data_IF_192555829847
#
_entry.id   IF_192555829847
#
_cell.length_a   1.000
_cell.length_b   1.000
_cell.length_c   1.000
_cell.angle_alpha   90.00
_cell.angle_beta   90.00
_cell.angle_gamma   90.00
#
_symmetry.space_group_name_H-M   'P 1'
#
loop_
_entity.id
_entity.type
_entity.pdbx_description
1 polymer ?
#
# COMPACT_ATOMS: atom_id res chain seq x y z
N UNK A 1 27.18 -73.83 -16.45
CA UNK A 1 26.10 -73.33 -16.77
C UNK A 1 25.57 -72.98 -15.86
N UNK A 2 25.57 -73.20 -14.60
CA UNK A 2 25.02 -73.30 -13.32
C UNK A 2 25.85 -71.32 -12.48
N UNK A 3 26.62 -71.42 -12.92
CA UNK A 3 27.46 -70.09 -12.36
C UNK A 3 27.42 -69.36 -13.44
N UNK A 4 27.34 -69.42 -14.65
CA UNK A 4 27.11 -68.28 -15.91
C UNK A 4 25.51 -67.79 -15.46
N UNK A 5 24.32 -68.67 -15.33
CA UNK A 5 23.06 -68.43 -15.28
C UNK A 5 22.66 -67.33 -13.58
N UNK A 6 23.55 -67.56 -12.57
CA UNK A 6 23.75 -67.06 -11.17
C UNK A 6 24.04 -65.69 -11.74
N UNK A 7 24.88 -65.25 -12.64
CA UNK A 7 25.75 -63.46 -13.22
C UNK A 7 24.73 -63.47 -13.52
N UNK A 8 23.80 -63.77 -14.77
CA UNK A 8 22.78 -63.49 -15.79
C UNK A 8 21.80 -62.61 -14.70
N UNK A 9 21.59 -63.61 -13.97
CA UNK A 9 20.48 -63.23 -12.62
C UNK A 9 20.70 -61.57 -11.97
N UNK A 10 21.85 -61.85 -11.60
CA UNK A 10 22.73 -60.98 -10.23
C UNK A 10 22.98 -59.82 -11.41
N UNK A 11 22.94 -59.61 -12.44
CA UNK A 11 22.74 -58.73 -13.41
C UNK A 11 21.67 -57.95 -13.82
N UNK A 12 20.94 -58.98 -14.19
CA UNK A 12 18.96 -58.63 -14.19
C UNK A 12 18.47 -57.64 -13.21
N UNK A 13 18.88 -58.74 -11.70
CA UNK A 13 18.84 -57.70 -10.40
C UNK A 13 19.02 -56.57 -10.12
N UNK A 14 20.37 -55.87 -10.37
CA UNK A 14 21.40 -54.94 -10.45
C UNK A 14 20.68 -53.81 -11.80
N UNK A 15 20.36 -54.14 -13.17
CA UNK A 15 19.65 -53.56 -14.04
C UNK A 15 18.23 -53.28 -13.39
N UNK A 16 17.35 -54.01 -13.07
CA UNK A 16 16.06 -53.85 -12.47
C UNK A 16 15.84 -52.86 -11.18
N UNK A 17 16.90 -52.61 -10.38
CA UNK A 17 17.01 -51.84 -9.34
C UNK A 17 18.00 -50.11 -9.90
N UNK A 18 18.04 -50.62 -11.04
CA UNK A 18 18.65 -49.02 -11.29
C UNK A 18 18.17 -48.30 -12.72
N UNK A 19 16.66 -49.06 -12.68
CA UNK A 19 15.50 -48.21 -13.75
C UNK A 19 14.15 -47.57 -12.75
N UNK A 20 14.25 -47.21 -11.40
CA UNK A 20 13.46 -46.49 -10.30
C UNK A 20 14.18 -45.25 -9.91
N UNK A 21 15.22 -44.70 -11.21
CA UNK A 21 15.73 -43.33 -10.59
C UNK A 21 14.36 -42.62 -11.29
N UNK A 22 14.36 -42.58 -10.23
CA UNK A 22 12.70 -41.14 -9.97
C UNK A 22 12.45 -40.24 -10.91
N UNK A 23 10.90 -40.95 -11.50
CA UNK A 23 10.37 -39.77 -11.72
C UNK A 23 9.93 -38.85 -10.75
N UNK A 24 10.39 -37.87 -11.12
CA UNK A 24 9.96 -36.79 -10.01
C UNK A 24 8.88 -36.73 -10.12
N UNK A 25 7.93 -36.73 -8.47
CA UNK A 25 6.77 -36.63 -8.61
C UNK A 25 5.78 -35.20 -9.61
N UNK A 26 5.10 -35.06 -10.20
CA UNK A 26 4.05 -33.99 -10.76
C UNK A 26 4.15 -32.69 -9.95
N UNK A 27 5.04 -31.58 -10.22
CA UNK A 27 5.04 -30.52 -9.36
C UNK A 27 3.52 -30.00 -9.51
N UNK A 28 2.95 -29.28 -8.16
CA UNK A 28 1.88 -28.26 -8.37
C UNK A 28 2.17 -26.88 -8.84
N UNK A 29 1.40 -26.73 -9.87
CA UNK A 29 1.51 -25.59 -11.08
C UNK A 29 0.52 -24.49 -10.13
N UNK A 30 1.26 -23.02 -9.86
CA UNK A 30 0.75 -21.96 -9.26
C UNK A 30 0.66 -21.03 -10.29
N UNK A 31 0.04 -20.07 -11.18
CA UNK A 31 -0.22 -19.27 -11.34
C UNK A 31 -0.72 -17.79 -10.80
N UNK A 32 0.82 -16.98 -10.78
CA UNK A 32 0.67 -15.79 -10.12
C UNK A 32 0.87 -15.01 -10.87
N UNK A 33 -0.25 -13.80 -10.80
CA UNK A 33 -0.44 -12.61 -11.57
C UNK A 33 0.07 -11.52 -10.46
N UNK A 34 0.92 -10.75 -10.97
CA UNK A 34 1.22 -9.32 -10.44
C UNK A 34 1.20 -7.90 -10.89
N UNK A 35 0.84 -6.80 -10.50
CA UNK A 35 1.34 -5.39 -11.12
C UNK A 35 2.72 -5.24 -10.81
N UNK A 36 3.58 -5.35 -9.81
CA UNK A 36 4.82 -5.10 -10.20
C UNK A 36 5.54 -6.58 -9.79
N UNK A 37 6.91 -6.94 -10.09
CA UNK A 37 7.39 -7.73 -9.56
C UNK A 37 8.29 -8.00 -8.10
N UNK A 38 7.72 -7.65 -7.49
CA UNK A 38 7.66 -7.37 -6.22
C UNK A 38 7.45 -9.51 -5.10
N UNK A 39 6.48 -9.41 -5.20
CA UNK A 39 5.67 -10.60 -4.93
C UNK A 39 6.66 -12.07 -5.40
N UNK A 40 6.88 -11.67 -7.04
CA UNK A 40 7.71 -13.10 -7.51
C UNK A 40 9.14 -12.74 -7.10
N UNK A 41 9.78 -11.74 -6.44
CA UNK A 41 11.40 -11.33 -6.08
C UNK A 41 11.24 -12.05 -4.04
N UNK A 42 9.55 -12.06 -3.53
CA UNK A 42 9.56 -12.28 -2.27
C UNK A 42 9.56 -14.37 -2.53
N UNK A 43 8.84 -14.45 -3.65
CA UNK A 43 8.55 -16.10 -3.83
C UNK A 43 9.89 -16.47 -3.94
N UNK A 44 10.83 -16.55 -5.08
CA UNK A 44 11.89 -16.64 -5.63
C UNK A 44 13.09 -16.86 -4.70
N UNK A 45 12.87 -15.84 -3.61
CA UNK A 45 13.98 -15.41 -2.32
C UNK A 45 13.75 -16.61 -1.18
N UNK A 46 12.57 -16.20 -0.84
CA UNK A 46 12.15 -16.90 0.56
C UNK A 46 11.51 -18.01 0.65
N UNK A 47 10.71 -18.51 -0.69
CA UNK A 47 9.62 -19.33 -0.11
C UNK A 47 9.74 -20.17 -1.27
N UNK A 48 10.38 -20.41 -2.58
CA UNK A 48 10.41 -21.78 -3.43
C UNK A 48 11.60 -22.44 -3.37
N UNK A 49 12.65 -21.81 -2.86
CA UNK A 49 13.89 -22.38 -2.36
C UNK A 49 13.33 -23.83 -1.57
N UNK A 50 12.51 -23.65 -0.07
CA UNK A 50 12.01 -24.39 0.68
C UNK A 50 10.77 -25.82 0.02
N UNK A 51 10.24 -25.29 -1.20
CA UNK A 51 9.08 -25.84 -1.84
C UNK A 51 9.59 -25.95 -3.48
N UNK A 52 10.28 -26.61 -3.35
CA UNK A 52 10.60 -27.33 -4.75
C UNK A 52 9.20 -28.14 -5.76
N UNK A 53 8.75 -28.94 -4.48
CA UNK A 53 7.33 -29.70 -5.10
C UNK A 53 6.51 -28.63 -6.29
N UNK A 54 6.36 -27.27 -5.73
CA UNK A 54 5.63 -26.32 -6.49
C UNK A 54 6.34 -25.70 -7.18
N UNK A 55 5.96 -25.57 -8.51
CA UNK A 55 6.38 -25.02 -10.14
C UNK A 55 5.10 -23.03 -9.89
N UNK A 56 5.90 -22.55 -10.13
CA UNK A 56 5.64 -21.28 -10.29
C UNK A 56 5.75 -20.46 -11.44
N UNK A 57 4.97 -20.07 -12.20
CA UNK A 57 4.35 -19.27 -13.24
C UNK A 57 3.51 -17.90 -13.04
N UNK A 58 4.78 -16.77 -13.35
CA UNK A 58 4.91 -15.38 -12.96
C UNK A 58 4.65 -14.70 -14.42
N UNK A 59 3.18 -13.82 -14.37
CA UNK A 59 2.77 -12.94 -15.44
C UNK A 59 3.19 -11.38 -14.67
N UNK A 60 3.37 -10.45 -15.13
CA UNK A 60 3.37 -9.09 -14.73
C UNK A 60 3.16 -8.33 -15.52
N UNK A 61 2.00 -7.54 -14.72
CA UNK A 61 1.09 -6.47 -15.67
C UNK A 61 1.28 -4.65 -15.20
N UNK A 62 1.82 -3.86 -16.02
CA UNK A 62 1.66 -2.50 -15.01
C UNK A 62 0.56 -2.14 -14.65
N UNK A 63 0.22 -1.30 -13.86
CA UNK A 63 -1.22 -0.60 -13.94
C UNK A 63 -1.58 0.05 -14.75
N UNK A 64 -0.21 0.89 -15.38
CA UNK A 64 -0.47 2.72 -16.26
C UNK A 64 -1.67 1.62 -17.29
N UNK A 65 -2.30 3.07 -17.42
CA UNK A 65 -3.31 2.86 -18.36
C UNK A 65 -4.53 1.61 -18.06
N UNK A 66 -4.50 1.25 -16.74
CA UNK A 66 -5.26 0.29 -15.82
C UNK A 66 -5.44 -1.20 -16.84
N UNK A 67 -4.01 -1.11 -17.20
CA UNK A 67 -3.59 -2.44 -18.15
C UNK A 67 -3.70 -3.78 -17.52
N UNK A 68 -3.45 -4.01 -16.14
CA UNK A 68 -3.49 -4.67 -15.30
C UNK A 68 -5.14 -5.47 -14.81
N UNK A 69 -5.90 -3.81 -14.13
CA UNK A 69 -7.38 -4.38 -14.18
C UNK A 69 -7.97 -5.05 -15.49
N UNK A 70 -7.63 -3.81 -16.64
CA UNK A 70 -8.51 -4.58 -17.77
C UNK A 70 -7.76 -6.35 -18.22
N UNK A 71 -6.82 -6.19 -18.05
CA UNK A 71 -6.28 -7.89 -18.06
C UNK A 71 -7.25 -9.00 -17.18
N UNK A 72 -7.13 -8.46 -15.89
CA UNK A 72 -7.98 -9.34 -14.46
C UNK A 72 -9.14 -9.50 -15.22
N UNK A 73 -9.73 -8.97 -15.34
CA UNK A 73 -11.34 -7.90 -15.48
C UNK A 73 -11.53 -8.90 -16.99
N UNK A 74 -10.87 -8.98 -17.90
CA UNK A 74 -10.95 -9.79 -19.59
C UNK A 74 -10.97 -11.61 -19.47
N UNK A 75 -10.05 -11.65 -18.16
CA UNK A 75 -9.91 -13.04 -17.69
C UNK A 75 -11.26 -13.50 -16.73
N UNK A 76 -10.96 -13.18 -15.92
CA UNK A 76 -11.84 -13.66 -14.40
C UNK A 76 -13.14 -13.29 -14.50
N UNK A 77 -13.62 -12.48 -15.32
CA UNK A 77 -15.03 -12.07 -15.69
C UNK A 77 -15.25 -12.96 -16.96
N UNK A 78 -15.05 -13.99 -17.65
CA UNK A 78 -15.04 -15.01 -18.58
C UNK A 78 -15.08 -16.25 -18.05
N UNK A 79 -15.96 -16.86 -17.93
CA UNK A 79 -16.08 -18.12 -17.06
C UNK A 79 -14.76 -19.20 -17.96
N UNK A 80 -15.24 -19.27 -19.14
CA UNK A 80 -14.31 -20.27 -19.39
C UNK A 80 -12.53 -19.80 -19.79
N UNK A 81 -12.23 -18.15 -19.72
CA UNK A 81 -11.03 -17.89 -19.70
C UNK A 81 -10.69 -18.23 -17.51
N UNK A 82 -11.13 -17.60 -17.04
CA UNK A 82 -11.44 -17.89 -15.67
C UNK A 82 -10.63 -19.30 -15.12
N UNK A 83 -10.70 -20.27 -15.78
CA UNK A 83 -10.23 -21.45 -15.72
C UNK A 83 -8.93 -22.02 -16.78
N UNK A 84 -8.65 -21.21 -17.56
CA UNK A 84 -7.74 -21.33 -18.48
C UNK A 84 -6.52 -22.27 -17.19
N UNK A 85 -5.41 -22.62 -18.26
CA UNK A 85 -4.30 -22.74 -17.57
C UNK A 85 -3.72 -21.59 -17.69
N UNK A 86 -3.55 -20.25 -18.27
CA UNK A 86 -3.03 -19.28 -18.34
C UNK A 86 -3.36 -18.69 -16.69
N UNK A 87 -5.14 -18.47 -16.29
CA UNK A 87 -5.59 -17.67 -15.99
C UNK A 87 -4.66 -17.93 -14.45
N UNK A 88 -4.82 -16.75 -13.53
CA UNK A 88 -3.90 -16.76 -12.23
C UNK A 88 -4.64 -18.06 -11.27
N UNK A 89 -4.00 -18.23 -10.54
CA UNK A 89 -4.30 -19.56 -9.23
C UNK A 89 -4.58 -18.00 -8.33
N UNK A 90 -3.93 -17.19 -7.94
CA UNK A 90 -3.37 -16.35 -7.28
C UNK A 90 -2.58 -14.89 -8.06
N UNK A 91 -3.92 -13.69 -7.43
CA UNK A 91 -3.40 -12.53 -8.17
C UNK A 91 -3.44 -11.54 -6.78
N UNK A 92 -2.46 -10.45 -6.99
CA UNK A 92 -2.62 -8.97 -6.84
C UNK A 92 -3.65 -8.14 -6.72
N UNK A 93 -3.72 -7.77 -5.58
CA UNK A 93 -4.50 -6.38 -6.00
C UNK A 93 -4.02 -5.13 -5.02
N UNK A 94 -4.14 -4.06 -5.57
CA UNK A 94 -3.58 -2.65 -5.13
C UNK A 94 -4.96 -1.76 -4.31
N UNK A 95 -4.39 -1.02 -3.53
CA UNK A 95 -5.43 -0.42 -2.85
C UNK A 95 -6.08 0.82 -3.37
N UNK A 96 -6.09 1.01 -5.02
CA UNK A 96 -6.67 1.84 -5.40
C UNK A 96 -8.08 0.80 -5.94
N UNK A 97 -7.79 -0.25 -6.53
CA UNK A 97 -8.95 -1.33 -6.87
C UNK A 97 -9.70 -2.40 -5.88
N UNK A 98 -8.62 -2.40 -5.20
CA UNK A 98 -8.83 -3.95 -4.11
C UNK A 98 -10.13 -3.93 -3.96
N UNK A 99 -11.09 -3.03 -3.76
CA UNK A 99 -12.44 -2.61 -3.03
C UNK A 99 -13.61 -3.34 -4.62
N UNK A 100 -13.17 -2.90 -5.61
CA UNK A 100 -13.53 -3.45 -6.51
C UNK A 100 -13.44 -5.03 -7.03
N UNK A 101 -12.76 -5.51 -6.53
CA UNK A 101 -12.38 -7.33 -6.83
C UNK A 101 -12.22 -8.13 -5.52
N UNK A 102 -12.85 -7.25 -4.43
CA UNK A 102 -13.21 -7.97 -3.28
C UNK A 102 -14.58 -8.22 -3.37
N UNK A 103 -15.30 -7.36 -3.61
CA UNK A 103 -16.72 -7.26 -4.26
C UNK A 103 -17.66 -8.01 -5.01
N UNK A 104 -16.41 -8.03 -6.24
CA UNK A 104 -16.80 -8.95 -7.59
C UNK A 104 -16.70 -10.51 -7.05
N UNK A 105 -17.79 -11.23 -7.80
CA UNK A 105 -17.41 -12.88 -7.90
C UNK A 105 -16.09 -13.38 -8.27
N UNK A 106 -15.36 -12.55 -8.97
CA UNK A 106 -13.96 -13.36 -9.06
C UNK A 106 -12.95 -13.60 -8.67
N UNK A 107 -12.85 -12.67 -7.38
CA UNK A 107 -12.33 -13.14 -6.06
C UNK A 107 -13.07 -14.36 -5.18
N UNK A 108 -12.48 -15.22 -4.88
CA UNK A 108 -12.38 -16.05 -4.07
C UNK A 108 -12.72 -15.92 -2.44
N UNK A 109 -13.52 -16.70 -1.47
CA UNK A 109 -13.38 -16.64 -0.19
C UNK A 109 -12.04 -17.01 0.39
N UNK A 110 -11.08 -16.64 1.10
CA UNK A 110 -10.09 -17.24 1.53
C UNK A 110 -10.07 -19.05 1.74
N UNK A 111 -11.12 -18.97 2.89
CA UNK A 111 -12.24 -20.11 3.92
C UNK A 111 -12.50 -21.17 2.39
N UNK A 112 -12.29 -21.00 1.05
CA UNK A 112 -12.42 -22.20 0.60
C UNK A 112 -11.47 -22.93 0.09
N UNK A 113 -10.33 -22.53 0.45
CA UNK A 113 -8.72 -22.81 0.11
C UNK A 113 -8.35 -23.21 1.57
N UNK A 114 -9.05 -23.57 3.00
CA UNK A 114 -8.28 -24.19 4.01
C UNK A 114 -8.48 -22.27 4.97
N UNK A 115 -8.55 -21.15 4.95
CA UNK A 115 -8.16 -20.24 6.23
C UNK A 115 -9.27 -20.88 6.64
N UNK A 116 -8.76 -20.55 8.45
CA UNK A 116 -9.27 -20.05 9.25
C UNK A 116 -10.03 -19.07 10.12
N UNK A 117 -11.12 -18.79 11.08
CA UNK A 117 -11.39 -17.54 11.59
C UNK A 117 -10.12 -16.95 12.49
N UNK A 118 -9.32 -18.08 13.30
CA UNK A 118 -8.52 -17.85 14.03
C UNK A 118 -6.94 -17.19 12.88
N UNK A 119 -6.80 -17.89 12.10
CA UNK A 119 -5.89 -17.47 11.03
C UNK A 119 -6.14 -16.02 10.87
N UNK A 120 -7.34 -15.54 10.31
CA UNK A 120 -7.63 -14.19 9.48
C UNK A 120 -7.43 -12.99 10.53
N UNK A 121 -7.69 -13.28 11.89
CA UNK A 121 -8.02 -12.55 12.80
C UNK A 121 -6.36 -11.85 13.49
N UNK A 122 -5.53 -12.26 13.17
CA UNK A 122 -4.00 -11.86 13.07
C UNK A 122 -3.23 -10.86 12.48
N UNK A 123 -4.53 -9.96 11.15
CA UNK A 123 -3.65 -9.34 10.73
C UNK A 123 -4.08 -7.57 10.96
N UNK A 124 -3.25 -6.39 11.04
CA UNK A 124 -3.66 -5.18 11.30
C UNK A 124 -5.41 -5.30 10.81
N UNK A 125 -6.09 -4.85 11.83
CA UNK A 125 -7.66 -4.45 11.39
C UNK A 125 -7.86 -3.89 10.15
N UNK A 126 -7.07 -2.82 9.93
CA UNK A 126 -7.40 -1.64 8.50
C UNK A 126 -7.37 -2.37 7.41
N UNK A 127 -6.23 -3.48 7.14
CA UNK A 127 -5.51 -4.31 6.37
C UNK A 127 -6.49 -5.55 5.50
N UNK A 128 -7.17 -6.16 6.85
CA UNK A 128 -8.08 -6.68 6.59
C UNK A 128 -9.66 -6.50 6.35
N UNK A 129 -10.00 -5.29 7.27
CA UNK A 129 -11.33 -4.32 6.42
C UNK A 129 -11.14 -4.17 5.26
N UNK A 130 -9.58 -3.73 4.40
CA UNK A 130 -9.87 -3.58 2.90
C UNK A 130 -10.02 -4.46 2.02
N UNK A 131 -9.56 -5.81 2.40
CA UNK A 131 -9.26 -7.37 1.88
C UNK A 131 -10.80 -8.06 2.12
N UNK A 132 -11.95 -7.65 3.32
CA UNK A 132 -13.15 -7.67 2.98
C UNK A 132 -14.11 -7.47 1.78
N UNK A 133 -14.89 -8.41 1.72
CA UNK A 133 -16.01 -7.71 0.78
C UNK A 133 -17.39 -6.68 1.74
N UNK A 134 -18.30 -5.77 1.33
CA UNK A 134 -19.49 -6.04 2.10
C UNK A 134 -20.19 -6.88 2.80
N UNK A 135 -19.95 -8.04 2.76
CA UNK A 135 -20.95 -8.93 4.16
C UNK A 135 -19.62 -9.82 4.68
N UNK A 136 -18.61 -8.85 5.19
CA UNK A 136 -17.35 -9.17 6.02
C UNK A 136 -16.37 -10.94 5.73
N UNK A 137 -17.03 -11.02 4.11
CA UNK A 137 -15.95 -12.36 3.77
C UNK A 137 -14.53 -11.86 3.56
N UNK A 138 -13.70 -12.62 3.92
CA UNK A 138 -12.12 -12.59 3.73
C UNK A 138 -11.74 -13.13 2.31
N UNK A 139 -11.26 -12.04 1.29
CA UNK A 139 -11.11 -12.31 -0.02
C UNK A 139 -9.00 -11.69 -0.50
N UNK A 140 -8.88 -11.18 0.37
CA UNK A 140 -7.42 -10.40 0.42
C UNK A 140 -6.68 -10.62 1.46
N UNK A 141 -5.46 -11.21 1.71
CA UNK A 141 -4.58 -10.52 2.43
C UNK A 141 -3.31 -9.85 2.14
N UNK A 142 -2.94 -8.47 3.24
CA UNK A 142 -1.60 -7.91 2.84
C UNK A 142 -0.34 -8.70 3.75
N UNK A 143 0.55 -9.03 3.38
CA UNK A 143 1.96 -9.17 3.55
C UNK A 143 2.14 -7.63 4.41
N UNK A 144 2.09 -6.46 3.70
CA UNK A 144 2.39 -5.36 4.51
C UNK A 144 1.33 -4.35 5.24
N UNK A 145 1.74 -3.28 5.78
CA UNK A 145 0.43 -2.46 6.69
C UNK A 145 1.14 -1.40 5.90
N UNK A 146 0.05 0.03 5.92
CA UNK A 146 0.60 0.93 5.08
C UNK A 146 0.30 2.24 5.89
N UNK A 147 0.31 1.89 6.88
CA UNK A 147 0.17 3.42 7.97
C UNK A 147 0.55 4.55 7.05
N UNK A 148 -0.27 5.68 7.26
CA UNK A 148 0.22 7.00 6.77
C UNK A 148 0.66 8.05 8.12
N UNK A 149 1.83 8.77 8.21
CA UNK A 149 2.05 9.65 9.28
C UNK A 149 2.23 10.77 8.60
N UNK A 150 2.50 12.12 9.66
CA UNK A 150 3.29 13.50 9.16
C UNK A 150 5.01 13.00 8.95
N UNK A 151 5.28 13.46 7.71
CA UNK A 151 7.02 13.51 7.85
C UNK A 151 7.18 14.78 7.60
N UNK A 152 8.19 15.45 8.33
CA UNK A 152 8.59 17.03 8.65
C UNK A 152 10.03 17.09 8.16
N UNK A 153 10.56 18.39 7.62
CA UNK A 153 12.05 19.05 7.55
C UNK A 153 12.26 19.25 9.28
N UNK A 154 13.20 18.71 9.96
CA UNK A 154 13.25 19.08 11.15
C UNK A 154 13.90 20.20 11.48
N UNK A 155 15.02 20.61 10.06
CA UNK A 155 16.33 21.86 10.16
C UNK A 155 14.94 23.01 9.71
N UNK A 156 13.74 22.81 8.98
CA UNK A 156 12.85 23.58 8.83
C UNK A 156 12.10 24.12 10.14
N UNK A 157 12.10 23.02 10.72
CA UNK A 157 10.60 22.84 11.59
C UNK A 157 11.27 24.17 12.98
N UNK A 158 13.15 23.63 13.19
CA UNK A 158 13.59 24.15 14.50
C UNK A 158 14.09 25.81 13.33
N UNK A 159 14.17 25.95 12.51
CA UNK A 159 14.96 27.66 12.07
C UNK A 159 13.58 28.56 12.00
N UNK A 160 12.35 28.22 11.63
CA UNK A 160 11.26 29.16 11.64
C UNK A 160 9.85 28.54 13.27
N UNK A 161 10.16 27.88 13.80
CA UNK A 161 8.86 26.96 14.36
C UNK A 161 9.49 27.29 15.83
N UNK A 162 10.90 27.21 15.61
CA UNK A 162 11.86 26.72 17.23
C UNK A 162 11.44 25.08 17.92
N UNK A 163 11.12 24.29 17.17
CA UNK A 163 10.22 23.07 17.33
C UNK A 163 11.41 22.30 16.89
N UNK A 164 12.28 21.53 17.92
CA UNK A 164 13.29 20.76 18.50
C UNK A 164 12.87 19.13 18.34
N UNK A 165 11.72 18.52 18.42
CA UNK A 165 11.39 17.31 18.98
C UNK A 165 10.17 16.73 18.00
N UNK A 166 10.03 15.38 17.80
CA UNK A 166 8.60 15.11 17.20
C UNK A 166 7.37 15.36 17.97
N UNK A 167 7.78 15.30 19.21
CA UNK A 167 6.44 15.64 20.65
C UNK A 167 6.11 17.33 20.49
N UNK A 168 6.73 18.11 19.91
CA UNK A 168 6.67 19.60 19.89
C UNK A 168 6.35 19.67 18.35
N UNK A 169 6.43 19.16 17.49
CA UNK A 169 5.91 19.41 16.00
C UNK A 169 4.31 18.71 16.07
N UNK A 170 4.01 17.55 16.74
CA UNK A 170 2.89 16.60 17.58
C UNK A 170 1.97 17.71 17.60
N UNK A 171 1.92 18.81 18.73
CA UNK A 171 1.69 19.98 19.19
C UNK A 171 1.15 20.94 18.25
N UNK A 172 1.98 20.67 17.14
CA UNK A 172 1.73 22.29 15.94
C UNK A 172 0.92 21.64 14.68
N UNK A 173 0.77 20.38 14.91
CA UNK A 173 0.14 19.39 14.14
C UNK A 173 -1.23 18.45 14.14
N UNK A 174 -1.55 18.49 15.73
CA UNK A 174 -2.49 17.41 16.54
C UNK A 174 -3.67 17.28 15.39
N UNK A 175 -4.03 18.35 14.90
CA UNK A 175 -5.81 18.46 14.27
C UNK A 175 -5.09 19.56 13.44
N UNK A 176 -6.72 19.96 12.25
CA UNK A 176 -6.39 20.51 11.26
C UNK A 176 -6.05 22.16 11.41
N UNK A 177 -7.11 22.57 12.51
CA UNK A 177 -7.10 23.81 12.71
C UNK A 177 -5.56 24.28 13.26
N UNK A 178 -4.91 23.66 14.46
CA UNK A 178 -3.53 23.92 14.49
C UNK A 178 -2.68 23.67 13.83
N UNK A 179 -2.90 22.51 12.44
CA UNK A 179 -2.34 22.49 11.42
C UNK A 179 -1.92 23.61 10.50
N UNK A 180 -3.62 24.51 10.62
CA UNK A 180 -3.46 25.79 9.75
C UNK A 180 -2.51 26.56 10.20
N UNK A 181 -2.92 26.60 11.33
CA UNK A 181 -2.42 28.08 12.56
C UNK A 181 -0.69 28.16 12.22
N UNK A 182 -0.11 26.48 12.00
CA UNK A 182 1.00 26.75 12.07
C UNK A 182 1.94 26.85 10.74
N UNK A 183 0.87 26.42 9.90
CA UNK A 183 1.41 27.19 8.25
C UNK A 183 1.46 28.42 7.84
N UNK A 184 0.08 29.56 8.90
CA UNK A 184 0.39 30.95 8.90
C UNK A 184 1.29 30.92 9.39
N UNK A 185 1.71 30.25 10.65
CA UNK A 185 2.60 31.22 11.99
C UNK A 185 4.42 30.38 10.71
N UNK A 186 4.41 29.47 10.31
CA UNK A 186 6.02 29.59 8.87
C UNK A 186 5.85 30.20 7.32
N UNK A 187 4.76 30.60 7.35
CA UNK A 187 4.58 31.78 6.32
C UNK A 187 5.45 33.25 6.91
N UNK A 188 4.40 33.49 8.10
CA UNK A 188 5.42 34.97 8.49
C UNK A 188 6.56 35.02 9.12
N UNK A 189 7.42 33.72 9.67
CA UNK A 189 8.34 33.07 10.37
C UNK A 189 9.66 33.05 9.07
N UNK A 190 8.75 32.58 7.80
CA UNK A 190 9.92 32.28 6.90
C UNK A 190 9.78 33.29 5.75
N UNK A 191 8.60 34.90 6.03
CA UNK A 191 8.74 35.82 5.02
C UNK A 191 7.49 35.06 3.67
N UNK A 192 7.54 34.63 4.21
CA UNK A 192 6.70 33.44 2.53
C UNK A 192 8.10 32.36 2.17
N UNK A 193 8.94 32.23 2.85
CA UNK A 193 9.89 31.13 1.71
C UNK A 193 9.49 30.11 2.01
N UNK A 194 9.06 29.63 2.93
CA UNK A 194 9.20 27.98 3.43
C UNK A 194 7.39 27.86 3.27
N UNK A 195 6.76 26.30 3.02
CA UNK A 195 5.90 26.22 2.72
C UNK A 195 5.27 25.14 3.74
N UNK A 196 4.10 24.95 4.11
CA UNK A 196 3.82 24.14 5.13
C UNK A 196 3.57 22.36 3.81
N UNK A 197 2.77 22.74 2.97
CA UNK A 197 3.00 21.56 1.89
C UNK A 197 3.25 21.94 0.71
N UNK A 198 3.14 20.94 -0.26
CA UNK A 198 3.33 21.21 -1.94
C UNK A 198 2.16 21.78 -2.57
N UNK A 199 0.85 21.08 -1.80
CA UNK A 199 -0.22 21.39 -2.34
C UNK A 199 -1.18 20.82 -1.51
N UNK A 200 -2.29 21.70 -1.59
CA UNK A 200 -3.46 21.11 -1.05
C UNK A 200 -4.39 19.59 -1.47
N UNK A 201 -3.91 19.27 -2.20
CA UNK A 201 -4.21 17.81 -2.87
C UNK A 201 -3.10 16.66 -2.12
N UNK A 202 -2.01 16.82 -1.59
CA UNK A 202 -1.36 16.14 -0.28
C UNK A 202 -2.09 15.98 0.54
N UNK A 203 -2.57 16.63 1.19
CA UNK A 203 -3.23 16.10 2.57
C UNK A 203 -4.53 15.04 2.53
N UNK A 204 -5.15 15.06 1.29
CA UNK A 204 -6.30 14.31 1.07
C UNK A 204 -5.87 13.08 1.64
N UNK A 205 -5.60 11.68 1.09
CA UNK A 205 -4.78 10.72 1.75
C UNK A 205 -5.41 10.75 3.39
N UNK A 206 -4.88 11.75 4.04
CA UNK A 206 -4.71 11.61 5.59
C UNK A 206 -6.21 11.76 5.64
N UNK A 207 -6.75 13.14 5.58
CA UNK A 207 -8.07 13.51 5.45
C UNK A 207 -9.25 13.26 5.73
N UNK A 208 -9.41 12.03 3.86
CA UNK A 208 -10.38 11.27 3.78
C UNK A 208 -10.81 9.57 5.25
N UNK A 209 -9.56 10.13 6.01
CA UNK A 209 -9.79 8.86 6.74
C UNK A 209 -10.81 9.64 8.16
N UNK A 210 -10.49 11.19 8.13
CA UNK A 210 -11.28 11.66 9.46
C UNK A 210 -13.11 11.65 9.01
N UNK A 211 -13.39 11.57 7.95
CA UNK A 211 -14.90 11.11 7.52
C UNK A 211 -15.72 10.17 8.23
N UNK A 212 -16.68 10.58 8.54
CA UNK A 212 -17.66 9.87 9.49
C UNK A 212 -18.37 8.65 8.88
N UNK A 213 -18.56 8.75 7.85
CA UNK A 213 -19.31 7.78 6.66
C UNK A 213 -18.66 8.10 5.62
N UNK A 214 -18.76 6.55 4.65
CA UNK A 214 -18.14 6.63 3.46
C UNK A 214 -18.48 7.54 2.37
N UNK A 215 -18.09 7.20 1.05
CA UNK A 215 -19.60 7.74 -0.26
C UNK A 215 -20.18 7.20 -0.14
N UNK A 216 -20.36 6.41 -0.13
CA UNK A 216 -22.05 5.34 -0.13
C UNK A 216 -22.34 4.97 0.96
N UNK A 217 -23.30 5.13 1.11
CA UNK A 217 -24.39 4.90 2.53
C UNK A 217 -25.49 4.20 1.76
N UNK A 218 -26.18 3.13 2.24
CA UNK A 218 -27.19 2.34 2.13
C UNK A 218 -27.74 3.06 0.69
N UNK A 219 -26.74 2.36 -0.44
CA UNK A 219 -27.10 2.50 -1.63
C UNK A 219 -27.30 4.20 -2.33
N UNK A 220 -27.13 4.81 -1.74
CA UNK A 220 -27.00 5.97 -2.25
C UNK A 220 -26.18 6.97 -1.53
N UNK A 221 -25.72 7.84 -2.84
CA UNK A 221 -24.27 9.10 -2.51
C UNK A 221 -24.09 9.84 -1.07
N UNK A 222 -23.29 9.79 -0.48
CA UNK A 222 -23.17 10.28 1.07
C UNK A 222 -22.44 11.38 1.03
N UNK A 223 -22.36 12.84 0.91
CA UNK A 223 -21.43 13.74 1.22
C UNK A 223 -20.96 14.00 2.67
N UNK A 224 -20.08 13.64 3.11
CA UNK A 224 -20.15 14.00 4.66
C UNK A 224 -19.78 15.10 4.56
N UNK A 225 -20.03 15.89 5.87
CA UNK A 225 -19.90 16.90 6.19
C UNK A 225 -18.43 17.32 6.13
N UNK A 226 -17.69 16.43 6.72
CA UNK A 226 -16.18 16.67 7.18
C UNK A 226 -15.19 17.22 5.37
N UNK A 227 -15.82 16.71 4.17
CA UNK A 227 -15.56 17.23 2.94
C UNK A 227 -15.75 18.43 3.15
N UNK A 228 -16.45 19.28 3.02
CA UNK A 228 -16.91 20.90 3.48
C UNK A 228 -15.86 21.52 4.00
N UNK A 229 -15.46 20.73 5.48
CA UNK A 229 -14.46 21.22 6.06
C UNK A 229 -12.86 21.18 5.20
N UNK A 230 -12.95 20.58 4.50
CA UNK A 230 -11.73 19.84 3.93
C UNK A 230 -11.62 20.60 2.37
N UNK A 231 -12.86 21.56 2.07
CA UNK A 231 -12.49 22.13 0.82
C UNK A 231 -12.27 24.01 0.76
N UNK A 232 -12.82 24.32 2.41
CA UNK A 232 -12.37 25.24 3.25
C UNK A 232 -10.65 25.31 3.55
N UNK A 233 -10.74 24.14 3.96
CA UNK A 233 -8.63 23.93 4.30
C UNK A 233 -8.33 24.12 3.55
N UNK A 234 -8.63 23.31 2.05
CA UNK A 234 -7.68 23.14 0.76
C UNK A 234 -7.68 25.01 -0.15
N UNK A 235 -8.67 25.48 0.42
CA UNK A 235 -8.89 26.98 -0.62
C UNK A 235 -8.17 27.76 0.36
N UNK A 236 -8.39 27.71 1.59
CA UNK A 236 -7.10 28.53 2.51
C UNK A 236 -5.68 28.53 2.50
N UNK A 237 -5.61 27.09 2.15
CA UNK A 237 -4.09 26.93 1.90
C UNK A 237 -3.92 27.21 0.54
N UNK A 238 -4.11 27.21 -0.14
CA UNK A 238 -4.12 28.06 -1.41
C UNK A 238 -4.00 29.17 -1.71
N UNK A 239 -5.28 29.64 -1.45
CA UNK A 239 -5.27 31.17 -1.80
C UNK A 239 -4.61 32.24 -0.58
N UNK A 240 -3.94 31.82 0.47
CA UNK A 240 -3.33 32.47 1.58
C UNK A 240 -1.82 31.95 1.37
N UNK A 241 -1.55 31.54 -0.03
CA UNK A 241 -0.42 31.26 -0.27
C UNK A 241 0.52 30.19 0.59
N UNK A 242 0.24 29.12 1.51
CA UNK A 242 0.61 28.27 1.99
C UNK A 242 0.81 27.06 2.01
N UNK A 243 1.22 26.96 0.52
CA UNK A 243 1.48 25.28 -0.78
C UNK A 243 2.16 26.58 -1.59
N UNK A 244 3.40 25.39 -2.17
CA UNK A 244 4.22 25.35 -3.56
C UNK A 244 3.09 25.47 -4.71
N UNK A 245 1.87 25.34 -4.35
CA UNK A 245 0.90 25.60 -5.23
C UNK A 245 1.05 24.09 -7.00
N UNK A 246 1.43 23.21 -5.91
CA UNK A 246 1.77 22.09 -6.97
C UNK A 246 1.07 21.06 -6.78
N UNK A 247 1.00 19.68 -7.37
CA UNK A 247 0.46 18.49 -6.66
C UNK A 247 1.67 17.40 -6.32
N UNK A 248 1.15 16.07 -5.48
CA UNK A 248 2.02 15.23 -5.67
C UNK A 248 2.60 14.58 -7.15
N UNK A 249 3.86 13.72 -6.74
CA UNK A 249 4.56 13.15 -8.45
C UNK A 249 5.01 14.47 -9.06
N UNK A 250 4.98 15.45 -8.95
CA UNK A 250 5.24 16.46 -9.98
C UNK A 250 6.69 16.75 -9.35
N UNK A 251 7.69 17.80 -10.47
CA UNK A 251 8.77 18.08 -9.98
C UNK A 251 9.32 18.88 -8.74
N UNK A 252 8.14 20.02 -8.20
CA UNK A 252 7.95 20.69 -7.40
C UNK A 252 8.03 19.89 -6.44
N UNK A 253 7.24 18.89 -6.21
CA UNK A 253 7.05 17.85 -4.62
C UNK A 253 8.45 17.43 -4.46
N UNK A 254 8.81 16.88 -5.54
CA UNK A 254 10.86 16.44 -5.82
C UNK A 254 11.51 16.81 -5.09
N UNK A 255 11.21 18.16 -5.61
CA UNK A 255 12.61 19.57 -5.14
C UNK A 255 12.59 19.51 -4.07
N UNK A 256 11.32 19.84 -3.40
CA UNK A 256 10.57 20.16 -1.84
C UNK A 256 11.58 18.74 -1.13
N UNK A 257 11.56 17.74 -1.46
CA UNK A 257 11.95 16.55 -0.53
C UNK A 257 13.46 16.53 -0.75
N UNK A 258 14.21 17.24 -2.22
CA UNK A 258 15.61 17.37 -2.36
C UNK A 258 15.96 18.27 -1.69
N UNK A 259 15.18 19.47 -0.83
CA UNK A 259 15.54 20.43 -0.50
C UNK A 259 16.20 21.97 -1.36
N UNK A 260 15.93 21.66 -2.65
CA UNK A 260 15.78 22.79 -3.60
C UNK A 260 14.69 23.63 -3.44
N UNK A 261 13.74 23.28 -2.82
CA UNK A 261 12.93 24.31 -2.22
C UNK A 261 12.54 24.19 -1.02
N UNK A 262 12.06 25.32 -0.27
CA UNK A 262 11.37 24.86 1.33
C UNK A 262 10.16 24.84 0.86
N UNK A 263 9.85 23.05 1.49
CA UNK A 263 8.74 22.58 1.59
C UNK A 263 8.76 21.64 3.45
N UNK A 264 7.93 22.14 4.31
CA UNK A 264 7.84 21.46 5.76
C UNK A 264 7.40 20.25 5.84
N UNK A 265 6.23 19.58 5.20
CA UNK A 265 5.22 18.53 5.81
C UNK A 265 4.98 17.81 3.87
N UNK A 266 4.97 16.48 4.67
CA UNK A 266 4.29 15.38 3.50
C UNK A 266 3.99 14.50 4.32
N UNK A 267 2.28 14.27 3.61
CA UNK A 267 1.87 13.06 4.18
C UNK A 267 2.55 11.84 3.58
N UNK A 268 2.93 10.50 3.97
CA UNK A 268 3.06 9.53 3.45
C UNK A 268 3.39 8.28 4.41
N UNK A 269 2.70 7.10 3.75
CA UNK A 269 2.52 5.99 4.23
C UNK A 269 3.93 5.37 4.31
N UNK A 270 4.36 3.96 4.94
CA UNK A 270 5.44 3.70 5.32
C UNK A 270 6.58 3.13 3.77
N UNK A 271 5.79 3.24 3.03
CA UNK A 271 6.40 2.95 1.71
C UNK A 271 6.62 4.04 0.83
N UNK A 272 6.09 5.21 1.07
CA UNK A 272 6.40 6.22 0.62
C UNK A 272 7.76 7.05 1.35
N UNK A 273 8.04 6.14 2.55
CA UNK A 273 9.10 6.48 3.37
C UNK A 273 10.50 6.20 2.83
N UNK A 274 10.75 4.98 2.00
CA UNK A 274 11.35 4.17 1.62
C UNK A 274 11.25 4.61 -0.03
N UNK A 275 10.51 4.13 -0.75
CA UNK A 275 10.86 4.28 -2.20
C UNK A 275 10.41 5.33 -2.75
N UNK A 276 9.96 6.91 -1.74
CA UNK A 276 9.33 7.97 -2.58
C UNK A 276 10.45 8.96 -1.74
N UNK A 277 10.39 8.99 -0.31
CA UNK A 277 11.11 9.98 0.09
C UNK A 277 12.81 9.82 0.10
N UNK A 278 13.08 8.78 0.75
CA UNK A 278 14.35 8.46 0.70
C UNK A 278 15.20 8.38 -0.98
N UNK A 279 14.65 8.40 -1.91
CA UNK A 279 15.64 7.92 -3.21
C UNK A 279 15.28 9.46 -3.66
N UNK A 280 14.32 10.14 -3.47
CA UNK A 280 14.58 11.75 -3.70
C UNK A 280 15.01 12.94 -2.43
N UNK A 281 15.70 12.11 -1.97
CA UNK A 281 16.33 12.91 -0.78
C UNK A 281 17.31 14.00 -1.35
N UNK A 282 18.36 13.94 -2.36
CA UNK A 282 19.23 14.03 -2.98
C UNK A 282 19.01 14.04 -4.94
N UNK A 283 19.53 15.23 -5.29
CA UNK A 283 19.68 14.98 -6.56
C UNK A 283 21.09 13.69 -6.97
N UNK A 284 20.72 12.62 -8.02
CA UNK A 284 21.09 11.36 -8.26
C UNK A 284 21.57 10.54 -7.23
N UNK A 285 20.44 10.55 -6.75
CA UNK A 285 20.38 9.49 -5.75
C UNK A 285 20.72 7.21 -6.26
N UNK A 286 22.05 7.02 -5.99
CA UNK A 286 22.33 5.84 -6.56
C UNK A 286 20.69 4.68 -6.02
N UNK A 287 20.08 4.31 -7.10
CA UNK A 287 19.18 3.40 -6.60
C UNK A 287 19.37 2.04 -6.69
N UNK A 288 20.53 1.59 -7.77
CA UNK A 288 21.24 0.19 -7.50
C UNK A 288 22.44 -0.03 -6.70
N UNK A 289 23.02 0.93 -5.53
CA UNK A 289 23.55 0.85 -4.46
C UNK A 289 22.98 1.73 -3.09
N UNK A 290 21.93 1.53 -3.07
CA UNK A 290 21.23 2.46 -2.21
C UNK A 290 21.50 3.45 -0.44
N UNK A 291 22.81 2.32 -0.02
CA UNK A 291 23.26 2.17 1.35
C UNK A 291 24.65 2.20 1.37
N UNK A 292 25.22 2.30 0.14
CA UNK A 292 26.70 2.60 -0.21
C UNK A 292 26.75 3.73 0.51
N UNK A 293 28.38 3.94 0.86
CA UNK A 293 29.31 5.18 2.01
C UNK A 293 29.03 6.32 1.21
N UNK A 294 29.34 6.08 -0.25
CA UNK A 294 29.10 7.10 -0.94
C UNK A 294 27.70 8.03 -1.66
N UNK A 295 27.01 7.32 -1.51
CA UNK A 295 25.33 7.84 -1.71
C UNK A 295 24.92 8.71 -0.70
N UNK A 296 25.38 7.33 0.58
CA UNK A 296 24.75 8.03 1.83
C UNK A 296 25.57 9.72 2.53
N UNK A 297 26.58 9.58 2.06
CA UNK A 297 27.29 11.06 2.56
C UNK A 297 27.08 12.27 1.20
N UNK A 298 26.76 11.58 -0.27
CA UNK A 298 26.43 12.69 -1.24
C UNK A 298 24.91 12.79 -0.65
N UNK A 299 23.69 11.97 -0.09
CA UNK A 299 22.86 12.70 -0.19
C UNK A 299 22.44 13.85 1.88
N UNK A 300 23.63 12.94 2.37
CA UNK A 300 24.10 13.76 3.96
C UNK A 300 24.51 15.61 3.67
N UNK A 301 25.61 15.42 2.40
CA UNK A 301 26.08 16.81 2.35
C UNK A 301 25.37 17.54 1.25
N UNK A 302 24.78 17.01 0.33
CA UNK A 302 24.17 17.92 -1.07
C UNK A 302 22.41 17.71 -0.96
N UNK A 303 21.93 17.15 0.15
CA UNK A 303 20.37 16.51 0.17
C UNK A 303 19.90 17.41 1.61
N UNK A 304 19.36 15.67 1.80
CA UNK A 304 18.60 16.47 3.11
C UNK A 304 18.09 14.83 3.72
N UNK A 305 19.38 13.75 3.86
CA UNK A 305 19.19 12.74 4.63
C UNK A 305 19.51 12.83 6.36
N UNK A 306 19.06 12.56 7.19
CA UNK A 306 19.03 12.68 8.13
C UNK A 306 18.28 14.03 8.87
N UNK A 307 17.92 14.34 8.05
CA UNK A 307 17.13 15.96 8.19
C UNK A 307 15.38 15.51 8.31
N UNK A 308 14.88 14.19 8.27
CA UNK A 308 13.44 14.01 8.39
C UNK A 308 13.11 13.70 9.75
N UNK A 309 12.14 13.65 10.16
CA UNK A 309 11.45 13.50 11.22
C UNK A 309 9.84 12.76 10.99
N UNK A 310 9.30 12.25 11.80
CA UNK A 310 7.77 11.29 11.91
C UNK A 310 7.23 11.65 12.94
N UNK A 311 6.09 12.42 12.71
CA UNK A 311 4.95 12.93 14.09
C UNK A 311 3.66 12.00 12.93
N UNK A 312 2.37 11.70 14.07
CA UNK A 312 1.51 11.02 14.35
C UNK A 312 0.57 12.12 13.39
N UNK A 313 0.54 13.54 13.10
CA UNK A 313 -0.10 13.90 11.99
C UNK A 313 -1.55 14.22 12.52
N UNK A 314 -2.62 15.15 11.76
CA UNK A 314 -3.95 15.10 12.29
C UNK A 314 -4.66 14.39 12.71
N UNK A 315 -4.38 13.07 11.83
CA UNK A 315 -5.36 11.78 11.98
C UNK A 315 -4.56 10.39 11.29
N UNK A 316 -5.02 9.51 12.25
CA UNK A 316 -4.39 8.39 12.02
C UNK A 316 -5.11 7.83 10.53
N UNK A 317 -4.09 7.35 9.31
CA UNK A 317 -4.87 7.26 7.64
C UNK A 317 -3.92 5.48 7.29
N UNK A 318 -4.41 5.25 6.47
CA UNK A 318 -3.41 4.40 5.53
C UNK A 318 -3.64 4.60 3.64
N UNK A 319 -2.66 4.40 3.39
CA UNK A 319 -2.50 4.53 1.92
C UNK A 319 -1.46 3.85 1.31
N UNK A 320 -2.52 3.11 0.35
CA UNK A 320 -1.55 2.33 -0.45
C UNK A 320 -1.92 0.96 -0.05
N UNK A 321 -0.62 -0.46 -0.28
CA UNK A 321 -0.50 -1.67 0.28
C UNK A 321 -1.23 -2.52 -1.28
N UNK A 322 -0.51 -3.70 -0.85
CA UNK A 322 -0.63 -5.20 -1.91
C UNK A 322 -1.40 -5.91 -0.90
N UNK A 323 -2.90 -6.48 -1.77
CA UNK A 323 -3.28 -7.81 -1.80
C UNK A 323 -3.51 -9.11 -2.03
N UNK A 324 -2.81 -10.53 -1.55
CA UNK A 324 -2.91 -11.39 -2.69
C UNK A 324 -4.34 -12.32 -2.07
N UNK A 325 -4.99 -12.11 -3.42
CA UNK A 325 -6.45 -13.05 -3.75
C UNK A 325 -6.19 -13.90 -4.31
N UNK A 326 -7.34 -14.70 -4.39
CA UNK A 326 -7.55 -16.05 -5.37
C UNK A 326 -8.50 -15.89 -6.52
N UNK A 327 -8.07 -16.53 -7.65
CA UNK A 327 -9.24 -16.88 -8.34
C UNK A 327 -10.71 -17.73 -7.79
N UNK A 328 -11.45 -17.46 -7.59
CA UNK A 328 -12.41 -17.94 -7.09
C UNK A 328 -13.22 -19.27 -8.53
N UNK A 329 -13.23 -19.31 -9.71
CA UNK A 329 -13.50 -20.08 -10.34
C UNK A 329 -11.96 -21.27 -10.72
N UNK A 330 -11.08 -21.04 -10.42
CA UNK A 330 -10.26 -22.32 -10.05
C UNK A 330 -10.05 -22.98 -8.61
N UNK A 331 -10.09 -22.05 -7.98
CA UNK A 331 -9.94 -22.63 -6.14
C UNK A 331 -11.40 -23.28 -5.92
N UNK A 332 -12.14 -23.00 -6.76
CA UNK A 332 -13.81 -24.19 -6.46
C UNK A 332 -13.56 -25.20 -8.05
N UNK A 333 -12.76 -25.43 -8.04
CA UNK A 333 -11.85 -26.64 -9.07
C UNK A 333 -10.96 -27.44 -8.67
N UNK A 334 -10.13 -27.32 -7.85
CA UNK A 334 -8.87 -26.90 -7.45
C UNK A 334 -9.02 -28.28 -6.66
N UNK A 335 -7.89 -29.44 -6.96
CA UNK A 335 -7.81 -30.59 -5.76
C UNK A 335 -7.23 -30.02 -4.99
N UNK A 336 -7.55 -31.15 -3.55
CA UNK A 336 -6.82 -30.45 -2.11
C UNK A 336 -5.65 -30.40 -1.80
N UNK A 337 -4.66 -30.52 -2.82
CA UNK A 337 -2.86 -30.15 -3.31
C UNK A 337 -2.56 -29.13 -3.24
N UNK A 338 -3.52 -28.70 -4.39
CA UNK A 338 -3.79 -27.12 -5.05
C UNK A 338 -3.84 -26.07 -4.12
N UNK A 339 -5.31 -26.52 -3.21
CA UNK A 339 -5.88 -25.63 -2.59
C UNK A 339 -4.91 -25.45 -1.38
N UNK A 340 -4.05 -26.33 -0.73
CA UNK A 340 -3.11 -26.28 0.35
C UNK A 340 -1.88 -25.41 -0.41
N UNK A 341 -1.49 -25.99 -1.47
CA UNK A 341 -0.33 -24.58 -1.61
C UNK A 341 -0.76 -23.51 -1.80
N UNK A 342 -2.14 -22.88 -2.07
CA UNK A 342 -2.43 -21.66 -2.58
C UNK A 342 -2.64 -20.95 -1.26
N UNK A 343 -3.20 -21.95 -0.53
CA UNK A 343 -3.14 -21.46 1.32
C UNK A 343 -2.09 -21.12 1.98
N UNK A 344 -1.35 -22.52 2.06
CA UNK A 344 0.14 -22.11 2.54
C UNK A 344 1.55 -20.90 2.01
N UNK A 345 0.98 -20.53 0.72
CA UNK A 345 1.67 -19.58 -0.31
C UNK A 345 1.36 -18.29 0.56
N UNK A 346 0.13 -18.06 0.44
CA UNK A 346 -0.69 -16.89 1.12
C UNK A 346 -0.61 -17.13 2.45
N UNK A 347 -0.56 -17.61 3.35
CA UNK A 347 -0.09 -17.50 5.20
C UNK A 347 1.49 -17.25 4.77
N UNK A 348 1.96 -17.78 4.56
CA UNK A 348 3.75 -17.67 4.51
C UNK A 348 3.74 -16.41 4.53
N UNK A 349 3.45 -15.49 3.35
CA UNK A 349 3.55 -14.49 2.94
C UNK A 349 2.68 -13.02 4.29
N UNK A 350 2.00 -13.23 4.44
CA UNK A 350 0.78 -12.57 5.11
C UNK A 350 0.68 -12.63 6.62
N UNK A 351 1.10 -14.42 7.32
CA UNK A 351 0.59 -14.38 8.72
C UNK A 351 1.15 -15.08 9.23
N UNK A 352 2.77 -15.59 8.46
CA UNK A 352 3.73 -15.83 9.12
C UNK A 352 4.76 -14.90 10.03
N UNK A 353 5.26 -15.41 11.35
CA UNK A 353 5.36 -14.06 11.71
C UNK A 353 7.19 -13.73 11.98
N UNK A 354 7.37 -15.09 11.57
CA UNK A 354 8.86 -15.42 11.42
C UNK A 354 9.47 -14.98 10.08
N UNK A 355 8.55 -14.92 9.11
CA UNK A 355 9.03 -14.70 7.73
C UNK A 355 8.58 -12.78 7.70
N UNK A 356 7.63 -12.78 8.01
CA UNK A 356 7.34 -11.11 8.45
C UNK A 356 8.40 -10.35 9.08
N UNK A 357 8.85 -11.04 10.13
CA UNK A 357 10.08 -9.95 11.27
C UNK A 357 11.39 -10.62 10.35
N UNK A 358 11.95 -11.37 9.22
CA UNK A 358 12.72 -11.75 8.94
C UNK A 358 13.28 -10.83 7.38
N UNK A 359 11.55 -10.38 7.03
CA UNK A 359 11.57 -9.34 5.68
C UNK A 359 11.25 -8.28 6.07
N UNK A 360 11.33 -7.64 7.15
CA UNK A 360 10.99 -6.42 7.87
C UNK A 360 12.78 -6.06 7.97
N UNK A 361 13.48 -6.74 8.43
CA UNK A 361 14.89 -6.82 8.71
C UNK A 361 15.61 -6.55 6.99
N UNK A 362 14.77 -7.24 6.36
CA UNK A 362 15.63 -7.51 5.37
C UNK A 362 15.70 -5.70 4.26
N UNK A 363 14.19 -6.07 4.06
CA UNK A 363 13.44 -4.84 3.42
C UNK A 363 13.14 -3.09 4.15
N UNK A 364 13.52 -3.22 5.08
CA UNK A 364 12.51 -1.84 6.08
C UNK A 364 11.13 -1.87 5.47
N UNK A 365 10.68 -2.52 5.39
CA UNK A 365 8.84 -2.30 4.98
C UNK A 365 8.27 -2.59 6.15
N UNK A 366 7.00 -2.14 6.17
CA UNK A 366 6.16 -2.20 7.48
C UNK A 366 5.21 -3.23 7.68
N UNK A 367 5.62 -4.52 8.18
CA UNK A 367 4.65 -5.51 8.15
C UNK A 367 3.20 -5.87 8.25
N UNK A 368 2.50 -6.84 7.61
CA UNK A 368 0.86 -6.39 7.95
C UNK A 368 0.34 -7.33 9.23
N UNK A 369 1.29 -7.76 9.99
CA UNK A 369 0.84 -8.77 11.26
C UNK A 369 1.63 -7.74 12.67
N UNK A 370 0.72 -7.59 13.56
CA UNK A 370 0.89 -6.61 14.86
C UNK A 370 1.80 -7.43 15.34
N UNK A 371 1.73 -8.85 15.72
CA UNK A 371 2.58 -9.77 16.14
C UNK A 371 4.03 -9.53 15.32
N UNK A 372 4.20 -9.43 14.96
CA UNK A 372 5.37 -9.70 14.09
C UNK A 372 6.49 -8.08 14.22
N UNK A 373 5.02 -7.11 14.00
CA UNK A 373 5.76 -5.63 14.82
C UNK A 373 5.52 -5.46 15.83
N UNK A 374 5.34 -6.39 17.05
CA UNK A 374 5.36 -6.04 18.29
C UNK A 374 7.00 -7.10 19.11
N UNK A 375 7.02 -7.85 18.32
CA UNK A 375 8.60 -8.94 17.99
C UNK A 375 9.96 -7.68 17.77
N UNK A 376 9.70 -7.00 16.37
CA UNK A 376 10.21 -5.94 16.39
C UNK A 376 10.75 -5.07 17.24
N UNK A 377 9.49 -4.26 17.68
CA UNK A 377 9.73 -3.21 18.67
C UNK A 377 10.19 -3.62 20.38
N UNK A 378 9.71 -4.80 20.84
CA UNK A 378 10.72 -5.53 22.06
C UNK A 378 12.10 -5.79 21.90
N UNK A 379 12.59 -6.03 20.49
CA UNK A 379 13.83 -6.01 20.10
C UNK A 379 14.83 -5.16 19.88
N UNK A 380 13.75 -4.16 19.91
CA UNK A 380 14.54 -2.46 20.52
C UNK A 380 14.23 -1.81 18.98
N UNK A 381 13.46 -2.10 18.21
CA UNK A 381 13.00 -1.21 17.08
C UNK A 381 13.78 -1.01 15.95
N UNK A 382 13.73 -0.24 15.25
CA UNK A 382 14.68 -0.09 14.03
C UNK A 382 14.82 1.70 13.74
N UNK A 383 15.74 1.81 14.66
CA UNK A 383 16.45 3.29 14.44
C UNK A 383 16.87 3.49 12.92
N UNK A 384 16.26 4.65 12.40
CA UNK A 384 16.46 4.93 11.29
C UNK A 384 17.75 6.47 10.66
N UNK A 385 18.55 6.09 10.59
CA UNK A 385 19.75 6.97 10.03
C UNK A 385 18.79 8.15 9.34
N UNK A 386 17.99 7.55 7.93
CA UNK A 386 17.74 8.84 7.25
C UNK A 386 16.63 9.68 8.62
N UNK A 387 16.29 9.16 9.45
CA UNK A 387 14.97 9.94 10.21
C UNK A 387 16.06 10.74 11.25
N UNK A 388 17.23 10.45 11.41
CA UNK A 388 18.32 11.17 12.35
C UNK A 388 17.99 10.02 13.48
N UNK A 389 17.67 9.19 13.13
CA UNK A 389 17.89 8.00 14.21
C UNK A 389 16.91 7.43 15.08
N UNK A 390 15.40 8.39 14.29
CA UNK A 390 13.99 7.72 14.89
C UNK A 390 13.42 6.38 14.36
N UNK A 391 13.20 5.98 15.65
CA UNK A 391 12.59 4.52 15.30
C UNK A 391 11.15 4.76 14.53
N UNK A 392 11.02 4.25 13.05
CA UNK A 392 9.57 4.88 12.57
C UNK A 392 8.41 3.61 13.11
N UNK A 393 9.10 2.54 12.97
CA UNK A 393 8.20 1.46 13.21
C UNK A 393 7.11 1.38 14.40
N UNK A 394 7.48 2.00 15.87
CA UNK A 394 6.68 2.75 17.15
C UNK A 394 5.96 3.60 16.22
N UNK A 395 5.95 4.19 15.61
CA UNK A 395 4.98 5.72 15.34
C UNK A 395 3.86 4.82 13.77
N UNK A 396 4.36 4.20 12.88
CA UNK A 396 3.35 3.93 11.93
C UNK A 396 2.57 2.51 12.57
N UNK A 397 3.44 1.95 13.75
CA UNK A 397 2.70 1.09 14.68
C UNK A 397 0.99 1.79 15.38
N UNK A 398 1.61 2.70 15.60
CA UNK A 398 0.47 3.42 16.04
C UNK A 398 -1.02 3.48 15.32
N UNK A 399 0.08 4.56 14.14
CA UNK A 399 -1.25 4.95 12.75
C UNK A 399 -2.09 3.96 12.45
N UNK A 400 -0.87 2.26 12.51
CA UNK A 400 -1.64 1.18 12.04
C UNK A 400 -3.14 0.90 12.93
N UNK A 401 -2.84 0.91 14.62
CA UNK A 401 -3.94 0.60 14.98
C UNK A 401 -5.09 1.65 15.38
N UNK A 402 -4.86 2.93 14.79
CA UNK A 402 -6.24 3.67 14.92
C UNK A 402 -6.41 3.76 13.38
N UNK A 403 -6.15 3.60 12.41
CA UNK A 403 -6.65 3.95 11.12
C UNK A 403 -7.96 3.01 10.74
N UNK A 404 -9.29 3.72 10.18
CA UNK A 404 -10.33 2.93 9.52
C UNK A 404 -10.40 2.70 8.45
N UNK A 405 -9.64 1.45 8.03
CA UNK A 405 -10.34 1.23 6.84
C UNK A 405 -11.97 0.39 6.38
N UNK A 406 -12.85 0.68 7.20
CA UNK A 406 -14.36 -0.03 7.05
C UNK A 406 -14.81 1.28 5.95
N UNK A 407 -14.59 2.30 5.79
CA UNK A 407 -15.32 3.25 5.06
C UNK A 407 -15.09 3.04 4.00
N UNK A 408 -13.89 2.47 3.37
CA UNK A 408 -13.97 2.76 1.74
C UNK A 408 -14.86 1.42 1.10
N UNK A 409 -14.71 1.68 -0.12
CA UNK A 409 -16.04 1.18 -0.87
C UNK A 409 -15.31 0.72 -2.41
N UNK A 410 -16.14 -0.03 -3.47
CA UNK A 410 -15.83 -0.33 -4.85
C UNK A 410 -15.71 1.64 -5.41
N UNK A 411 -16.60 2.31 -5.19
CA UNK A 411 -17.07 3.55 -5.84
C UNK A 411 -15.85 4.76 -5.24
N UNK A 412 -14.96 4.53 -4.51
CA UNK A 412 -14.32 5.61 -3.54
C UNK A 412 -13.11 6.16 -4.76
N UNK A 413 -12.83 4.90 -5.46
CA UNK A 413 -11.61 5.68 -6.83
C UNK A 413 -12.35 6.55 -7.65
N UNK A 414 -13.55 6.65 -8.14
CA UNK A 414 -14.04 7.06 -8.92
C UNK A 414 -15.02 8.33 -8.44
N UNK A 415 -15.32 7.80 -7.56
CA UNK A 415 -15.68 9.39 -6.43
C UNK A 415 -14.98 10.10 -6.23
N UNK A 416 -13.42 9.83 -6.13
CA UNK A 416 -12.46 10.88 -4.99
C UNK A 416 -11.98 11.74 -6.69
N UNK A 417 -11.79 11.16 -7.89
CA UNK A 417 -11.37 11.17 -9.19
C UNK A 417 -12.17 12.45 -9.48
N UNK A 418 -13.73 12.35 -9.49
CA UNK A 418 -14.99 13.07 -9.78
C UNK A 418 -14.99 14.44 -8.72
N UNK A 419 -14.57 13.97 -7.35
CA UNK A 419 -14.53 15.37 -6.78
C UNK A 419 -13.53 16.13 -6.65
N UNK A 420 -12.21 15.29 -6.56
CA UNK A 420 -10.89 16.48 -6.77
C UNK A 420 -11.18 17.74 -8.29
N UNK A 421 -11.90 16.71 -9.25
CA UNK A 421 -12.28 17.72 -10.30
C UNK A 421 -13.13 18.35 -10.55
N UNK A 422 -14.48 17.91 -9.69
CA UNK A 422 -15.34 18.96 -10.09
C UNK A 422 -15.59 19.63 -8.47
N UNK A 423 -14.90 19.68 -7.52
CA UNK A 423 -15.12 20.12 -6.19
C UNK A 423 -13.89 20.69 -5.93
N UNK A 424 -13.23 20.20 -5.30
CA UNK A 424 -11.37 20.40 -5.17
C UNK A 424 -10.85 21.80 -6.13
N UNK A 425 -10.24 20.91 -6.86
CA UNK A 425 -9.54 22.06 -8.10
C UNK A 425 -10.30 23.28 -8.55
N UNK A 426 -11.69 23.16 -9.19
CA UNK A 426 -12.46 24.73 -9.47
C UNK A 426 -12.18 25.26 -7.81
N UNK A 427 -12.73 25.04 -6.87
CA UNK A 427 -12.65 25.70 -5.64
C UNK A 427 -11.89 26.26 -5.14
N UNK A 428 -10.88 25.24 -5.34
CA UNK A 428 -9.70 25.98 -4.44
C UNK A 428 -8.98 27.00 -5.79
N UNK A 429 -8.87 27.09 -6.70
CA UNK A 429 -8.25 27.89 -7.65
C UNK A 429 -9.44 29.47 -7.86
N UNK A 430 -10.18 29.24 -6.96
CA UNK A 430 -11.06 30.05 -7.52
C UNK A 430 -12.48 30.50 -8.92
N UNK A 431 -12.23 29.63 -9.16
CA UNK A 431 -13.00 29.33 -10.68
C UNK A 431 -14.41 28.96 -10.78
N UNK A 432 -14.94 28.80 -9.14
CA UNK A 432 -16.35 28.62 -8.64
C UNK A 432 -16.12 29.19 -7.48
N UNK A 433 -17.33 30.07 -6.97
CA UNK A 433 -17.25 31.05 -5.88
C UNK A 433 -18.03 30.45 -5.21
N UNK A 434 -18.85 29.50 -5.19
CA UNK A 434 -19.73 28.53 -4.28
C UNK A 434 -19.51 26.98 -4.32
N UNK A 435 -19.25 26.55 -3.14
CA UNK A 435 -18.76 24.81 -2.97
C UNK A 435 -20.11 24.48 -3.38
N UNK A 436 -21.20 24.75 -2.85
CA UNK A 436 -22.56 23.95 -3.17
C UNK A 436 -22.82 23.66 -4.74
N UNK A 437 -22.69 25.17 -5.63
CA UNK A 437 -22.37 24.83 -7.39
C UNK A 437 -21.37 23.66 -7.91
N UNK A 438 -20.47 23.54 -6.65
CA UNK A 438 -19.08 22.87 -7.66
C UNK A 438 -20.03 21.07 -7.45
N UNK A 439 -20.54 21.06 -5.84
CA UNK A 439 -20.92 19.74 -5.35
C UNK A 439 -22.17 19.91 -6.60
N UNK A 440 -22.87 20.59 -6.56
CA UNK A 440 -24.45 20.33 -7.93
C UNK A 440 -23.33 19.94 -9.23
N UNK A 441 -22.68 20.13 -9.61
CA UNK A 441 -21.62 19.22 -10.98
C UNK A 441 -21.54 18.23 -10.47
N UNK A 442 -20.69 17.86 -9.73
CA UNK A 442 -20.31 16.63 -9.14
C UNK A 442 -21.44 15.49 -9.14
N UNK A 443 -22.29 15.77 -8.43
CA UNK A 443 -23.45 15.10 -8.33
C UNK A 443 -24.06 14.90 -9.93
N UNK A 444 -24.07 15.38 -10.65
CA UNK A 444 -24.05 15.08 -12.07
C UNK A 444 -23.42 14.45 -13.05
N UNK A 445 -22.27 14.62 -12.40
CA UNK A 445 -21.20 13.61 -12.69
C UNK A 445 -21.24 12.01 -12.39
N UNK A 446 -21.22 11.84 -11.11
CA UNK A 446 -21.34 10.88 -10.34
C UNK A 446 -22.60 9.69 -10.76
N UNK A 447 -23.58 10.60 -11.44
CA UNK A 447 -25.28 10.11 -11.66
C UNK A 447 -24.55 10.00 -12.99
N UNK A 448 -24.25 10.46 -13.94
CA UNK A 448 -23.49 9.70 -15.26
C UNK A 448 -22.35 8.83 -15.80
N UNK A 449 -21.75 8.91 -14.56
CA UNK A 449 -20.79 7.35 -14.40
C UNK A 449 -20.95 6.46 -13.72
N UNK A 450 -21.79 6.56 -12.39
CA UNK A 450 -22.10 5.37 -11.58
C UNK A 450 -23.69 5.26 -11.79
N UNK A 451 -23.98 3.80 -12.07
CA UNK A 451 -25.51 4.05 -12.55
C UNK A 451 -26.45 3.24 -11.50
N UNK A 452 -25.20 2.33 -10.67
CA UNK A 452 -25.69 1.63 -9.36
C UNK A 452 -26.04 2.03 -7.81
N UNK A 453 -25.99 3.40 -7.97
CA UNK A 453 -26.38 3.84 -6.64
C UNK A 453 -26.82 5.33 -6.89
N UNK A 454 -27.84 5.49 -5.68
CA UNK A 454 -28.85 7.15 -6.33
C UNK A 454 -28.21 7.71 -5.69
N UNK A 455 -28.63 9.12 -6.55
CA UNK A 455 -27.97 10.59 -6.32
C UNK A 455 -29.39 11.29 -6.29
N UNK A 456 -29.48 11.86 -5.16
CA UNK A 456 -30.50 12.94 -5.14
C UNK A 456 -29.98 14.26 -5.52
#
# INVERSE_FOLDING_TARGET
MKKVLSLVLALALVLGCMSIAGAEAPKTKLVVWSFTNELQGMIEKYYAPNHPEIEFEFQIYPTDGSAYETKVDNTLGVPDAAVSEEAPDIFTLEAAFVKHYVESDFTGNLKDIGFTDDELAVAFPVMAQIGQNSNGIQKGLSWQSTPGVLMYRASLAEKYLGVKSPEEMQEKVKDWDTFLETAEELKTASEGACKMVCGSGDIWNAYQYQRSQGWVVDGKLNIDDELLDFEELCKTLEQDDLTQKAGAWGETWFAGMRGEIETLCYFLPTWGLHYTLKPNCVAGWDAENPDSEENIKNATENGTYGDWRLTDGPVAYSWGGTWMGINAAKAATADDTKKAAMHDLIKFFTLDDDFLTQYAADSGDFVGSAKAVETILNNGGTPNPFLGGQDHYAIFAKAAALANGSLMSEYDSTINDLWDKFVTTPYTKGEVANVDDAIAEFKNQVKSVITTIEVD
#
